data_IF_734898197767
#
_entry.id   IF_734898197767
#
_cell.length_a   1.000
_cell.length_b   1.000
_cell.length_c   1.000
_cell.angle_alpha   90.00
_cell.angle_beta   90.00
_cell.angle_gamma   90.00
#
_symmetry.space_group_name_H-M   'P 1'
#
loop_
_entity.id
_entity.type
_entity.pdbx_description
1 polymer ?
#
# COMPACT_ATOMS: atom_id res chain seq x y z
N UNK A 1 25.54 -24.52 -4.38
CA UNK A 1 25.25 -23.46 -2.72
C UNK A 1 23.66 -23.75 -3.00
N UNK A 2 22.87 -24.54 -2.30
CA UNK A 2 21.20 -24.37 -2.03
C UNK A 2 20.97 -23.23 -1.42
N UNK A 3 19.79 -22.61 -2.21
CA UNK A 3 19.57 -21.38 -1.52
C UNK A 3 18.60 -20.94 -0.04
N UNK A 4 18.25 -22.30 -0.04
CA UNK A 4 17.45 -23.27 1.26
C UNK A 4 18.63 -22.61 2.77
N UNK A 5 20.19 -23.57 2.26
CA UNK A 5 20.97 -23.69 3.40
C UNK A 5 21.48 -21.95 3.46
N UNK A 6 21.64 -21.15 2.13
CA UNK A 6 22.05 -19.74 2.86
C UNK A 6 21.22 -18.99 3.47
N UNK A 7 19.63 -19.46 3.02
CA UNK A 7 18.57 -18.66 3.62
C UNK A 7 18.64 -18.78 5.04
N UNK A 8 19.25 -20.14 5.67
CA UNK A 8 18.68 -20.05 6.99
C UNK A 8 19.73 -19.81 7.76
N UNK A 9 20.96 -19.75 7.45
CA UNK A 9 22.00 -18.97 8.12
C UNK A 9 22.15 -17.31 8.08
N UNK A 10 21.09 -16.33 6.53
CA UNK A 10 20.58 -15.58 6.96
C UNK A 10 19.27 -14.58 7.20
N UNK A 11 18.20 -15.61 7.62
CA UNK A 11 17.51 -15.22 8.10
C UNK A 11 17.10 -14.12 9.02
N UNK A 12 17.89 -14.37 10.18
CA UNK A 12 18.30 -13.64 11.13
C UNK A 12 18.54 -12.24 10.35
N UNK A 13 19.21 -12.01 9.37
CA UNK A 13 19.91 -10.59 8.72
C UNK A 13 18.22 -9.70 8.88
N UNK A 14 16.86 -10.39 8.09
CA UNK A 14 15.77 -9.91 7.52
C UNK A 14 15.28 -9.67 9.28
N UNK A 15 15.13 -10.49 9.78
CA UNK A 15 14.64 -9.86 11.64
C UNK A 15 15.35 -9.21 12.14
N UNK A 16 16.97 -8.74 12.13
CA UNK A 16 17.52 -8.19 12.90
C UNK A 16 16.93 -6.50 11.93
N UNK A 17 17.08 -6.45 10.74
CA UNK A 17 16.68 -5.80 10.04
C UNK A 17 15.16 -4.91 10.40
N UNK A 18 14.35 -5.55 10.09
CA UNK A 18 12.89 -5.41 10.85
C UNK A 18 13.04 -4.45 11.76
N UNK A 19 13.30 -4.99 13.10
CA UNK A 19 13.60 -4.70 14.12
C UNK A 19 14.04 -3.09 14.09
N UNK A 20 15.67 -3.58 13.34
CA UNK A 20 16.15 -1.87 13.80
C UNK A 20 15.27 -0.93 12.48
N UNK A 21 15.00 -1.39 11.83
CA UNK A 21 14.00 -0.31 11.35
C UNK A 21 12.60 -0.01 11.95
N UNK A 22 12.21 -0.74 12.71
CA UNK A 22 11.20 -0.68 13.62
C UNK A 22 9.72 -1.03 13.12
N UNK A 23 9.96 -1.96 11.81
CA UNK A 23 8.94 -2.26 11.12
C UNK A 23 8.04 -3.20 11.72
N UNK A 24 6.47 -2.97 11.32
CA UNK A 24 5.84 -4.06 11.74
C UNK A 24 5.31 -4.72 10.68
N UNK A 25 5.51 -5.62 10.96
CA UNK A 25 5.37 -6.58 9.71
C UNK A 25 4.51 -7.59 9.81
N UNK A 26 3.00 -7.49 10.32
CA UNK A 26 1.97 -8.44 10.29
C UNK A 26 1.77 -9.77 9.79
N UNK A 27 1.65 -9.62 8.11
CA UNK A 27 1.66 -9.96 7.08
C UNK A 27 2.61 -10.37 6.40
N UNK A 28 3.69 -10.18 6.84
CA UNK A 28 5.30 -10.62 6.54
C UNK A 28 5.36 -10.04 5.42
N UNK A 29 5.37 -8.94 4.74
CA UNK A 29 5.90 -8.38 3.10
C UNK A 29 6.89 -8.02 3.29
N UNK A 30 7.92 -7.59 4.46
CA UNK A 30 8.78 -7.13 4.48
C UNK A 30 10.22 -8.62 5.04
N UNK A 31 9.93 -9.39 5.37
CA UNK A 31 10.03 -10.65 5.52
C UNK A 31 10.23 -11.46 4.26
N UNK A 32 9.14 -11.57 3.09
CA UNK A 32 9.03 -11.91 2.34
C UNK A 32 10.08 -11.34 1.07
N UNK A 33 9.71 -9.75 1.15
CA UNK A 33 11.07 -9.21 0.29
C UNK A 33 12.72 -9.13 0.89
N UNK A 34 12.81 -9.59 1.79
CA UNK A 34 14.23 -9.91 2.47
C UNK A 34 14.30 -11.10 1.74
N UNK A 35 13.84 -12.41 1.93
CA UNK A 35 14.03 -13.32 1.17
C UNK A 35 14.75 -13.21 -0.45
N UNK A 36 13.76 -12.29 -0.91
CA UNK A 36 13.55 -11.95 -2.23
C UNK A 36 15.20 -11.54 -2.71
N UNK A 37 15.61 -10.26 -1.65
CA UNK A 37 16.84 -10.01 -2.15
C UNK A 37 17.65 -10.41 -1.70
N UNK A 38 17.67 -11.27 -0.91
CA UNK A 38 18.74 -12.54 -0.54
C UNK A 38 18.77 -13.53 -1.80
N UNK A 39 18.09 -13.97 -2.17
CA UNK A 39 17.96 -14.59 -3.59
C UNK A 39 18.70 -13.82 -4.31
N UNK A 40 18.33 -12.50 -5.02
CA UNK A 40 19.26 -11.72 -5.95
C UNK A 40 20.31 -11.45 -5.68
N UNK A 41 20.53 -11.24 -4.32
CA UNK A 41 22.31 -10.89 -3.67
C UNK A 41 22.87 -12.25 -4.14
N UNK A 42 22.71 -13.13 -4.09
CA UNK A 42 23.38 -14.58 -4.15
C UNK A 42 23.68 -14.47 -5.91
N UNK A 43 22.87 -14.34 -6.71
CA UNK A 43 22.91 -14.86 -8.11
C UNK A 43 24.27 -13.74 -8.50
N UNK A 44 24.18 -12.16 -8.11
CA UNK A 44 24.78 -11.20 -8.71
C UNK A 44 26.17 -10.94 -7.60
N UNK A 45 26.23 -11.90 -6.76
CA UNK A 45 27.65 -11.68 -5.49
C UNK A 45 29.32 -11.83 -6.06
N UNK A 46 29.78 -11.31 -5.65
CA UNK A 46 31.09 -11.08 -6.61
C UNK A 46 32.04 -11.18 -4.96
N UNK A 47 32.88 -12.26 -5.17
CA UNK A 47 33.53 -12.34 -4.17
C UNK A 47 35.06 -11.58 -4.06
N UNK A 48 35.59 -11.27 -5.44
CA UNK A 48 36.23 -9.99 -5.06
C UNK A 48 36.08 -8.74 -4.55
N UNK A 49 34.68 -8.34 -3.92
CA UNK A 49 34.05 -7.00 -3.86
C UNK A 49 34.33 -6.92 -2.15
N UNK A 50 33.48 -7.74 -1.81
CA UNK A 50 33.08 -7.88 -0.01
C UNK A 50 32.65 -9.67 0.47
N UNK A 51 33.09 -9.64 1.39
CA UNK A 51 31.89 -11.12 2.29
C UNK A 51 30.83 -10.86 2.21
N UNK A 52 30.37 -12.37 1.62
CA UNK A 52 28.71 -12.16 1.20
C UNK A 52 27.94 -11.65 2.11
N UNK A 53 28.45 -11.93 3.27
CA UNK A 53 27.36 -11.50 4.75
C UNK A 53 27.03 -10.50 4.59
N UNK A 54 28.11 -9.66 4.42
CA UNK A 54 28.36 -7.88 4.25
C UNK A 54 27.43 -7.81 3.13
N UNK A 55 27.74 -8.18 1.96
CA UNK A 55 26.98 -7.85 0.89
C UNK A 55 25.41 -8.48 0.63
N UNK A 56 24.97 -9.28 1.47
CA UNK A 56 23.48 -9.79 1.63
C UNK A 56 22.84 -8.71 2.51
N UNK A 57 23.96 -8.24 3.39
CA UNK A 57 23.44 -7.39 4.51
C UNK A 57 22.61 -5.82 3.55
N UNK A 58 23.76 -5.27 2.55
CA UNK A 58 23.61 -4.22 2.09
C UNK A 58 21.91 -4.28 1.30
N UNK A 59 22.26 -5.90 0.69
CA UNK A 59 21.02 -5.58 -0.33
C UNK A 59 19.88 -5.69 0.64
N UNK A 60 19.38 -6.08 1.39
CA UNK A 60 18.28 -6.40 2.20
C UNK A 60 17.85 -5.02 3.03
N UNK A 61 19.02 -4.60 3.70
CA UNK A 61 18.89 -2.93 3.92
C UNK A 61 18.52 -2.28 3.08
N UNK A 62 18.75 -2.32 1.73
CA UNK A 62 18.46 -1.11 0.90
C UNK A 62 17.29 -1.07 -0.08
N UNK A 63 16.68 -3.15 0.00
CA UNK A 63 15.17 -3.06 -0.38
C UNK A 63 14.37 -2.48 0.27
N UNK A 64 14.44 -2.58 2.00
CA UNK A 64 13.80 -2.17 2.86
C UNK A 64 13.41 -1.06 2.67
N UNK A 65 14.65 0.02 2.86
CA UNK A 65 15.15 1.15 3.17
C UNK A 65 14.18 1.76 1.63
N UNK A 66 13.72 1.15 0.57
CA UNK A 66 13.52 1.89 -0.58
C UNK A 66 11.49 0.96 -0.93
N UNK A 67 11.13 0.35 -0.01
CA UNK A 67 10.01 -0.08 0.40
C UNK A 67 9.77 0.80 1.65
N UNK A 68 10.31 0.79 2.31
CA UNK A 68 9.62 2.22 3.53
C UNK A 68 9.64 4.09 2.90
N UNK A 69 10.37 3.87 2.14
CA UNK A 69 10.21 5.15 1.46
C UNK A 69 9.29 5.52 0.25
N UNK A 70 8.99 3.85 -0.15
CA UNK A 70 7.92 4.43 -1.03
C UNK A 70 6.64 4.12 -0.59
N UNK A 71 6.42 3.60 0.67
CA UNK A 71 5.21 3.42 1.52
C UNK A 71 4.71 4.52 2.16
N UNK A 72 6.17 5.55 2.64
CA UNK A 72 5.61 6.60 3.09
C UNK A 72 5.72 7.76 2.41
N UNK A 73 5.61 7.79 0.81
CA UNK A 73 5.30 8.37 -0.15
C UNK A 73 3.75 8.59 -0.59
N UNK A 74 3.39 7.06 -0.48
CA UNK A 74 2.45 6.32 -0.81
C UNK A 74 1.04 7.12 0.68
N UNK A 75 1.63 7.44 1.44
CA UNK A 75 0.74 7.97 2.59
C UNK A 75 0.99 9.24 2.68
N UNK A 76 1.80 9.77 2.72
CA UNK A 76 1.91 11.43 2.52
C UNK A 76 0.82 12.20 1.58
N UNK A 77 1.35 11.05 0.54
CA UNK A 77 -0.17 11.10 -0.78
C UNK A 77 -1.22 11.66 -0.20
N UNK A 78 -1.40 10.23 0.64
CA UNK A 78 -3.22 10.35 0.79
C UNK A 78 -3.34 11.33 2.11
N UNK A 79 -2.69 11.43 2.39
CA UNK A 79 -2.95 12.53 4.30
C UNK A 79 -2.88 13.71 3.74
N UNK A 80 -2.22 14.15 2.75
CA UNK A 80 -2.24 15.67 2.11
C UNK A 80 -3.66 15.67 1.33
N UNK A 81 -4.66 14.86 0.59
CA UNK A 81 -5.67 14.49 0.22
C UNK A 81 -6.23 14.69 1.15
N UNK A 82 -6.46 13.82 2.18
CA UNK A 82 -7.23 13.70 2.63
C UNK A 82 -7.36 15.39 3.62
N UNK A 83 -6.48 15.63 4.01
CA UNK A 83 -6.67 17.12 4.80
C UNK A 83 -7.42 18.09 3.83
N UNK A 84 -7.85 18.13 2.14
CA UNK A 84 -8.25 18.96 1.55
C UNK A 84 -9.40 18.63 1.15
N UNK A 85 -9.97 17.55 1.45
CA UNK A 85 -11.31 17.20 0.99
C UNK A 85 -12.56 17.05 1.68
N UNK A 86 -13.17 18.08 1.14
CA UNK A 86 -14.38 18.34 2.33
C UNK A 86 -15.71 17.19 1.72
N UNK A 87 -16.56 17.08 2.26
CA UNK A 87 -17.94 16.27 1.97
C UNK A 87 -18.54 17.75 0.79
N UNK A 88 -18.64 18.77 1.76
CA UNK A 88 -19.32 19.79 1.34
C UNK A 88 -19.14 20.69 -0.41
N UNK A 89 -17.77 20.11 -0.49
CA UNK A 89 -16.83 20.24 -1.86
C UNK A 89 -17.31 19.34 -3.20
N UNK A 90 -17.58 18.01 -2.65
CA UNK A 90 -18.19 17.28 -3.50
C UNK A 90 -19.63 17.10 -3.64
N UNK A 91 -20.72 17.96 -3.22
CA UNK A 91 -22.10 18.14 -3.53
C UNK A 91 -22.50 19.33 -4.12
N UNK A 92 -21.77 20.15 -4.41
CA UNK A 92 -21.87 21.64 -5.67
C UNK A 92 -21.12 20.71 -6.85
N UNK A 93 -21.18 19.60 -7.68
CA UNK A 93 -21.40 19.13 -8.67
C UNK A 93 -22.75 19.13 -8.71
N UNK A 94 -23.60 19.19 -9.86
CA UNK A 94 -24.60 19.14 -10.24
C UNK A 94 -25.33 17.40 -10.59
N UNK A 95 -24.76 16.38 -9.35
CA UNK A 95 -25.04 15.17 -9.46
C UNK A 95 -25.85 14.84 -8.10
N UNK A 96 -27.81 14.58 -8.76
CA UNK A 96 -28.18 14.68 -7.40
C UNK A 96 -28.06 12.79 -7.17
N UNK A 97 -27.25 12.33 -7.30
CA UNK A 97 -27.57 11.26 -7.08
C UNK A 97 -26.90 10.55 -5.30
N UNK A 98 -26.36 11.64 -4.88
CA UNK A 98 -25.68 11.50 -3.87
C UNK A 98 -26.18 12.82 -2.66
N UNK A 99 -27.00 12.19 -1.62
CA UNK A 99 -27.13 13.66 -0.57
C UNK A 99 -25.77 13.47 0.44
N UNK A 100 -25.95 14.46 1.57
CA UNK A 100 -24.95 14.74 2.29
C UNK A 100 -25.13 13.57 3.44
N UNK A 101 -26.27 13.07 4.06
CA UNK A 101 -26.42 11.99 5.18
C UNK A 101 -25.13 10.84 4.08
N UNK A 102 -26.01 10.52 3.04
CA UNK A 102 -25.23 9.14 2.27
C UNK A 102 -23.95 9.21 2.36
N UNK A 103 -23.22 10.32 1.43
CA UNK A 103 -21.75 10.81 1.78
C UNK A 103 -21.10 10.36 3.05
N UNK A 104 -21.61 10.70 4.14
CA UNK A 104 -21.16 10.84 5.70
C UNK A 104 -21.04 9.53 5.71
N UNK A 105 -22.17 8.43 5.43
CA UNK A 105 -22.92 6.95 6.41
C UNK A 105 -21.33 6.22 5.26
N UNK A 106 -21.00 6.66 3.74
CA UNK A 106 -19.96 5.80 2.95
C UNK A 106 -18.51 6.03 3.47
N UNK A 107 -18.56 7.54 4.14
CA UNK A 107 -17.31 7.70 3.99
C UNK A 107 -16.54 7.37 5.64
N UNK A 108 -17.78 7.24 7.16
CA UNK A 108 -17.65 6.45 7.54
C UNK A 108 -17.14 4.57 7.42
N UNK A 109 -17.97 3.93 6.84
CA UNK A 109 -17.43 2.61 6.35
C UNK A 109 -16.45 2.67 5.96
N UNK A 110 -15.90 3.22 4.91
CA UNK A 110 -14.62 3.18 4.33
C UNK A 110 -13.31 3.45 4.61
N UNK A 111 -12.37 2.69 4.56
CA UNK A 111 -10.92 3.14 5.05
C UNK A 111 -10.51 4.47 3.88
N UNK A 112 -9.79 5.09 4.85
CA UNK A 112 -9.17 6.49 3.47
C UNK A 112 -8.67 6.05 2.09
N UNK A 113 -7.84 4.94 1.82
CA UNK A 113 -7.88 4.55 0.38
C UNK A 113 -8.71 3.90 0.15
N UNK A 114 -10.13 3.09 0.36
CA UNK A 114 -11.38 3.03 -0.01
C UNK A 114 -12.33 4.06 -0.90
N UNK A 115 -12.20 5.45 0.21
CA UNK A 115 -12.64 6.88 0.39
C UNK A 115 -12.14 7.40 -0.65
N UNK A 116 -10.51 7.43 -1.08
CA UNK A 116 -9.85 8.19 -1.76
C UNK A 116 -10.33 7.52 -3.25
N UNK A 117 -10.02 6.09 -3.37
CA UNK A 117 -10.57 5.43 -4.47
C UNK A 117 -12.14 5.91 -5.14
N UNK A 118 -13.10 5.81 -3.72
CA UNK A 118 -14.97 6.06 -4.35
C UNK A 118 -14.61 7.59 -4.62
N UNK A 119 -14.19 8.52 -4.29
CA UNK A 119 -14.08 10.23 -4.47
C UNK A 119 -13.79 10.06 -6.12
N UNK A 120 -12.15 9.81 -6.00
CA UNK A 120 -11.75 9.97 -7.60
C UNK A 120 -12.50 9.46 -8.48
N UNK A 121 -13.05 7.98 -8.86
CA UNK A 121 -13.26 7.30 -9.89
C UNK A 121 -14.42 6.67 -9.95
N UNK A 122 -15.87 7.43 -8.70
CA UNK A 122 -16.96 7.55 -8.72
C UNK A 122 -17.69 9.03 -8.55
N UNK A 123 -17.08 10.03 -8.56
CA UNK A 123 -17.55 11.20 -7.89
C UNK A 123 -16.79 11.85 -9.10
N UNK A 124 -15.42 11.72 -9.24
CA UNK A 124 -14.61 12.50 -10.20
C UNK A 124 -14.44 11.58 -11.77
N UNK A 125 -15.08 11.12 -11.92
CA UNK A 125 -15.23 9.86 -13.26
C UNK A 125 -13.29 9.88 -13.49
N UNK A 126 -12.55 9.73 -12.37
CA UNK A 126 -10.84 9.25 -13.12
C UNK A 126 -10.71 7.85 -13.06
N UNK A 127 -9.79 7.50 -13.81
CA UNK A 127 -9.27 6.26 -14.36
C UNK A 127 -8.37 5.43 -13.21
N UNK A 128 -8.03 4.42 -13.01
CA UNK A 128 -7.55 3.64 -12.08
C UNK A 128 -6.08 3.88 -11.99
N UNK A 129 -5.58 4.50 -13.84
CA UNK A 129 -4.21 4.76 -13.81
C UNK A 129 -4.02 6.15 -13.22
N UNK A 130 -5.18 7.20 -13.43
CA UNK A 130 -4.75 8.07 -13.27
C UNK A 130 -4.79 8.40 -11.72
N UNK A 131 -5.65 7.64 -11.00
CA UNK A 131 -5.67 7.32 -9.47
C UNK A 131 -4.16 6.66 -9.13
N UNK A 132 -3.28 5.63 -9.57
CA UNK A 132 -2.12 5.35 -9.44
C UNK A 132 -1.22 6.28 -9.50
N UNK A 133 -1.05 7.26 -10.22
CA UNK A 133 0.05 8.23 -10.51
C UNK A 133 -0.06 9.02 -9.85
N UNK A 134 -1.27 9.45 -9.32
CA UNK A 134 -1.19 10.86 -8.42
C UNK A 134 -1.02 10.51 -6.88
N UNK A 135 -1.51 9.12 -6.46
CA UNK A 135 -1.22 8.69 -5.17
C UNK A 135 0.54 8.11 -5.18
N UNK A 136 1.40 7.52 -6.53
CA UNK A 136 2.46 7.29 -6.42
C UNK A 136 2.30 5.94 -5.84
N UNK A 137 0.80 5.17 -6.16
CA UNK A 137 0.68 3.40 -6.09
C UNK A 137 0.60 2.85 -7.18
N UNK A 138 0.25 1.30 -7.33
CA UNK A 138 0.32 0.61 -8.56
C UNK A 138 -1.17 0.77 -9.09
N UNK A 139 -1.51 0.50 -10.54
CA UNK A 139 -2.91 -0.15 -10.90
C UNK A 139 -3.19 -1.07 -10.04
N UNK A 140 -2.61 -2.14 -9.48
CA UNK A 140 -3.26 -3.60 -9.01
C UNK A 140 -3.57 -2.82 -7.44
N UNK A 141 -3.27 -2.08 -6.80
CA UNK A 141 -3.55 -1.81 -5.28
C UNK A 141 -4.75 -0.75 -5.21
N UNK A 142 -4.72 -0.01 -6.57
CA UNK A 142 -6.14 0.84 -6.73
C UNK A 142 -7.02 -0.42 -7.30
N UNK A 143 -7.03 -1.15 -7.56
CA UNK A 143 -7.96 -2.34 -8.34
C UNK A 143 -8.43 -2.99 -6.70
N UNK A 144 -7.43 -3.47 -5.95
CA UNK A 144 -7.75 -3.48 -4.65
C UNK A 144 -8.61 -2.75 -3.90
N UNK A 145 -8.15 -1.56 -3.80
CA UNK A 145 -9.32 -0.27 -3.18
C UNK A 145 -10.52 -0.48 -3.66
N UNK A 146 -10.90 -0.60 -4.50
CA UNK A 146 -12.13 -0.64 -5.46
C UNK A 146 -13.06 -1.97 -4.99
N UNK A 147 -12.11 -2.79 -5.11
CA UNK A 147 -13.04 -4.52 -4.65
C UNK A 147 -13.13 -3.82 -3.43
N UNK A 148 -12.20 -3.83 -2.71
CA UNK A 148 -13.00 -3.60 -1.06
C UNK A 148 -14.13 -2.88 -0.55
N UNK A 149 -13.92 -1.37 -1.28
CA UNK A 149 -14.82 -0.82 -1.11
C UNK A 149 -16.33 -0.97 -1.69
N UNK A 150 -16.33 -1.10 -2.98
CA UNK A 150 -17.16 -2.17 -3.85
C UNK A 150 -18.35 -2.83 -2.63
N UNK A 151 -17.73 -4.13 -2.37
CA UNK A 151 -18.20 -4.61 -1.39
C UNK A 151 -19.13 -4.01 0.18
N UNK A 152 -18.34 -2.89 0.77
CA UNK A 152 -18.90 -2.17 1.82
C UNK A 152 -20.01 -1.38 1.43
N UNK A 153 -19.91 -0.50 0.36
CA UNK A 153 -20.93 0.53 -0.05
C UNK A 153 -22.10 -0.31 -0.09
N UNK A 154 -22.12 -1.81 -1.15
CA UNK A 154 -23.43 -2.67 -1.33
C UNK A 154 -23.82 -3.23 -0.05
N UNK A 155 -23.14 -3.30 0.80
CA UNK A 155 -23.81 -4.26 1.87
C UNK A 155 -24.58 -2.57 3.10
N UNK A 156 -23.78 -1.73 3.05
CA UNK A 156 -24.24 -0.17 3.27
C UNK A 156 -25.56 0.02 3.08
N UNK A 157 -25.59 0.02 1.86
CA UNK A 157 -27.38 0.20 0.75
C UNK A 157 -28.32 -0.83 0.91
N UNK A 158 -27.93 -1.86 1.01
CA UNK A 158 -28.78 -2.80 1.15
C UNK A 158 -29.13 -2.65 2.55
N UNK A 159 -28.81 -2.13 3.18
CA UNK A 159 -29.28 -2.06 4.94
C UNK A 159 -29.43 -0.49 5.08
N UNK A 160 -29.69 0.04 4.38
CA UNK A 160 -30.86 1.49 4.43
C UNK A 160 -31.84 1.80 3.54
N UNK A 161 -31.72 0.30 2.59
CA UNK A 161 -33.21 -0.17 2.14
C UNK A 161 -34.46 -1.01 2.59
N UNK A 162 -33.79 -1.00 4.06
CA UNK A 162 -34.82 -1.93 4.85
C UNK A 162 -35.31 -1.09 6.89
N UNK A 163 -35.31 -0.30 6.22
CA UNK A 163 -35.84 0.77 7.41
C UNK A 163 -36.76 2.07 6.45
#
# INVERSE_FOLDING_TARGET
MQFEEVLKDHERVIHHLINKYGIRDMEGEFFQEGMIAIWEALRTFDQSKSKLSTYIYSCVSRRFLNKIKKESREQDNLDSWLERVRIDDLLMEDKPAFDRQLLSDIREKLSDKQWCWFVHAVIKDQTISEIADTYAVTAPAVKSWRRSAKSKIRQLLQQNHME
#
